data_IF_020165825560
#
_entry.id   IF_020165825560
#
_cell.length_a   1.000
_cell.length_b   1.000
_cell.length_c   1.000
_cell.angle_alpha   90.00
_cell.angle_beta   90.00
_cell.angle_gamma   90.00
#
_symmetry.space_group_name_H-M   'P 1'
#
loop_
_entity.id
_entity.type
_entity.pdbx_description
1 polymer ?
#
# COMPACT_ATOMS: atom_id res chain seq x y z
N UNK A 1 -19.90 11.36 -16.41
CA UNK A 1 -18.73 10.52 -15.53
C UNK A 1 -18.52 10.90 -14.28
N UNK A 2 -18.16 9.77 -13.40
CA UNK A 2 -18.31 9.83 -11.97
C UNK A 2 -17.26 10.58 -11.58
N UNK A 3 -17.81 12.37 -11.34
CA UNK A 3 -16.76 12.64 -10.28
C UNK A 3 -15.90 12.56 -9.19
N UNK A 4 -14.71 11.86 -9.24
CA UNK A 4 -14.20 11.44 -7.94
C UNK A 4 -13.25 12.13 -7.42
N UNK A 5 -13.42 12.47 -5.76
CA UNK A 5 -12.32 12.98 -5.68
C UNK A 5 -10.87 12.55 -4.59
N UNK A 6 -9.71 12.85 -5.56
CA UNK A 6 -8.86 12.31 -4.77
C UNK A 6 -8.22 12.34 -3.72
N UNK A 7 -8.26 11.17 -3.01
CA UNK A 7 -7.60 11.42 -1.83
C UNK A 7 -5.94 11.16 -1.53
N UNK A 8 -5.57 10.60 -2.03
CA UNK A 8 -4.14 10.33 -1.94
C UNK A 8 -3.52 9.56 -3.39
N UNK A 9 -2.02 10.03 -3.16
CA UNK A 9 -1.19 8.88 -4.16
C UNK A 9 -1.03 7.58 -3.52
N UNK A 10 -0.88 6.56 -4.04
CA UNK A 10 -0.42 4.84 -3.54
C UNK A 10 1.02 4.54 -4.41
N UNK A 11 1.88 4.46 -3.24
CA UNK A 11 3.14 3.92 -4.48
C UNK A 11 3.43 2.43 -3.84
N UNK A 12 3.81 1.60 -4.93
CA UNK A 12 3.73 0.38 -4.78
C UNK A 12 5.52 -0.21 -3.58
N UNK A 13 4.92 -0.98 -3.03
CA UNK A 13 5.92 -1.96 -1.61
C UNK A 13 5.63 -3.34 -1.91
N UNK A 14 7.15 -3.86 -1.11
CA UNK A 14 6.91 -5.19 -1.13
C UNK A 14 6.52 -5.03 0.22
N UNK A 15 5.73 -6.43 0.99
CA UNK A 15 5.69 -6.85 2.15
C UNK A 15 7.03 -7.79 2.33
N UNK A 16 6.89 -7.86 4.13
CA UNK A 16 8.00 -9.06 4.57
C UNK A 16 7.58 -10.43 3.80
N UNK A 17 7.08 -10.90 3.35
CA UNK A 17 6.58 -11.95 2.53
C UNK A 17 6.86 -11.80 1.24
N UNK A 18 7.40 -10.68 0.32
CA UNK A 18 7.46 -10.18 -0.61
C UNK A 18 6.28 -9.88 -1.79
N UNK A 19 5.22 -9.62 -1.13
CA UNK A 19 3.62 -9.35 -1.69
C UNK A 19 4.12 -8.11 -1.75
N UNK A 20 3.11 -7.26 -2.99
CA UNK A 20 3.02 -6.46 -3.71
C UNK A 20 1.63 -5.82 -2.89
N UNK A 21 1.89 -4.80 -2.15
CA UNK A 21 1.09 -3.56 -1.33
C UNK A 21 1.48 -2.11 -1.95
N UNK A 22 0.36 -1.83 -1.90
CA UNK A 22 0.00 0.06 -2.06
C UNK A 22 -0.24 0.65 -1.15
N UNK A 23 0.67 1.20 -0.66
CA UNK A 23 0.44 2.75 0.46
C UNK A 23 0.52 4.33 -0.08
N UNK A 24 0.09 4.88 0.83
CA UNK A 24 0.05 6.60 0.77
C UNK A 24 -0.52 7.19 2.26
N UNK A 25 -0.18 8.37 1.91
CA UNK A 25 -0.40 9.22 3.21
C UNK A 25 -1.70 10.22 2.78
N UNK A 26 -2.37 10.16 4.20
CA UNK A 26 -3.62 10.49 3.83
C UNK A 26 -3.87 11.24 5.17
N UNK A 27 -2.74 12.73 5.46
CA UNK A 27 -2.87 13.37 6.46
C UNK A 27 -1.82 12.56 7.51
N UNK A 28 -2.99 12.22 8.77
CA UNK A 28 -2.19 11.60 9.86
C UNK A 28 -2.69 10.43 10.14
N UNK A 29 -2.75 9.70 8.84
CA UNK A 29 -2.95 8.10 8.50
C UNK A 29 -2.76 8.08 7.47
N UNK A 30 -1.91 6.71 7.34
CA UNK A 30 -1.72 6.15 5.97
C UNK A 30 -2.55 5.27 5.50
N UNK A 31 -2.91 5.07 4.14
CA UNK A 31 -3.97 4.04 3.37
C UNK A 31 -3.10 2.95 2.93
N UNK A 32 -3.18 2.20 3.04
CA UNK A 32 -2.54 0.44 2.58
C UNK A 32 -4.06 0.15 1.70
N UNK A 33 -3.63 -0.32 0.75
CA UNK A 33 -4.21 -1.74 -0.51
C UNK A 33 -3.65 -2.60 -0.62
N UNK A 34 -4.12 -3.55 0.01
CA UNK A 34 -3.56 -4.88 -0.18
C UNK A 34 -3.99 -5.91 -0.74
N UNK A 35 -3.41 -6.96 -1.96
CA UNK A 35 -4.67 -7.79 -2.74
C UNK A 35 -4.85 -8.49 -1.89
N UNK A 36 -6.44 -9.58 -2.25
CA UNK A 36 -6.79 -10.59 -1.50
C UNK A 36 -6.05 -11.74 -2.18
N UNK A 37 -4.89 -12.68 -1.20
CA UNK A 37 -4.49 -13.55 -1.96
C UNK A 37 -5.34 -14.97 -1.16
N UNK A 38 -6.15 -14.79 -0.52
CA UNK A 38 -6.90 -16.04 0.14
C UNK A 38 -8.95 -15.69 -0.36
N UNK A 39 -8.66 -15.02 -1.45
CA UNK A 39 -10.19 -15.28 -2.25
C UNK A 39 -10.19 -16.93 -2.52
N UNK A 40 -11.47 -16.94 -2.37
CA UNK A 40 -12.04 -18.35 -2.06
C UNK A 40 -13.03 -18.23 -2.93
N UNK A 41 -14.30 -17.05 -3.23
CA UNK A 41 -15.12 -17.27 -3.82
C UNK A 41 -14.98 -15.99 -4.77
N UNK A 42 -15.68 -15.68 -5.96
CA UNK A 42 -15.92 -14.64 -6.69
C UNK A 42 -16.04 -13.11 -6.08
N UNK A 43 -17.30 -13.71 -5.10
CA UNK A 43 -17.81 -12.86 -4.60
C UNK A 43 -16.84 -11.59 -3.35
N UNK A 44 -15.57 -12.37 -3.48
CA UNK A 44 -14.83 -11.98 -2.41
C UNK A 44 -13.92 -10.65 -2.87
N UNK A 45 -13.79 -9.67 -2.04
CA UNK A 45 -12.56 -8.41 -2.79
C UNK A 45 -11.49 -8.88 -2.90
N UNK A 46 -10.83 -8.16 -4.27
CA UNK A 46 -9.56 -8.19 -4.86
C UNK A 46 -8.66 -7.73 -4.28
N UNK A 47 -9.21 -6.51 -3.59
CA UNK A 47 -8.51 -6.19 -2.89
C UNK A 47 -8.84 -5.74 -1.48
N UNK A 48 -7.93 -5.56 -0.21
CA UNK A 48 -8.32 -4.67 1.26
C UNK A 48 -7.73 -3.74 1.42
N UNK A 49 -8.76 -2.55 1.41
CA UNK A 49 -8.43 -0.71 1.93
C UNK A 49 -7.98 -1.37 3.41
N UNK A 50 -6.67 -0.98 4.31
CA UNK A 50 -6.87 -0.34 5.52
C UNK A 50 -6.10 0.90 5.72
N UNK A 51 -6.94 1.63 7.16
CA UNK A 51 -6.09 3.10 7.51
C UNK A 51 -5.37 2.78 8.79
N UNK A 52 -4.65 3.03 8.44
CA UNK A 52 -3.74 2.61 9.68
C UNK A 52 -3.17 3.66 9.92
N UNK A 53 -2.51 4.35 11.47
CA UNK A 53 -1.90 5.19 11.73
C UNK A 53 -0.91 6.04 10.96
N UNK A 54 -0.26 6.96 10.74
CA UNK A 54 0.73 7.79 10.20
C UNK A 54 1.94 7.01 11.19
N UNK A 55 2.42 6.35 10.86
CA UNK A 55 3.96 6.72 11.37
C UNK A 55 5.07 7.28 11.23
N UNK A 56 5.08 8.09 11.74
CA UNK A 56 6.01 9.36 11.45
C UNK A 56 7.46 8.47 12.05
N UNK A 57 7.47 8.25 10.77
CA UNK A 57 9.69 7.75 10.96
C UNK A 57 10.34 8.71 11.42
N UNK A 58 10.68 9.34 12.36
CA UNK A 58 11.45 10.32 12.81
C UNK A 58 12.85 9.34 12.70
N UNK A 59 13.49 9.94 11.29
CA UNK A 59 14.53 9.29 11.15
C UNK A 59 14.82 8.07 10.23
N UNK A 60 15.23 7.92 9.29
CA UNK A 60 16.06 6.53 8.44
C UNK A 60 14.80 5.27 7.64
N UNK A 61 15.01 5.10 7.37
CA UNK A 61 15.32 3.90 6.36
C UNK A 61 13.16 3.83 5.57
N UNK A 62 13.79 4.16 4.04
CA UNK A 62 13.27 3.53 3.10
C UNK A 62 14.40 2.71 2.85
N UNK A 63 14.98 1.43 2.78
CA UNK A 63 15.93 0.52 1.55
C UNK A 63 15.19 0.04 0.81
N UNK A 64 14.84 1.37 -0.38
CA UNK A 64 14.73 0.30 -1.48
C UNK A 64 15.71 -0.34 -2.14
N UNK A 65 15.30 -1.59 -2.13
CA UNK A 65 16.44 -2.53 -2.55
C UNK A 65 15.80 -3.03 -3.89
N UNK A 66 16.88 -3.27 -5.11
CA UNK A 66 17.37 -4.59 -6.44
C UNK A 66 17.70 -3.56 -7.11
N UNK A 67 18.86 -3.44 -7.17
CA UNK A 67 20.20 -4.85 -7.70
C UNK A 67 20.08 -4.56 -9.23
N UNK A 68 21.08 -4.13 -10.64
CA UNK A 68 22.50 -3.99 -10.32
C UNK A 68 22.99 -3.42 -11.62
N UNK A 69 23.72 -2.77 -11.09
CA UNK A 69 25.33 -2.44 -12.57
C UNK A 69 26.96 -2.81 -11.77
N UNK A 70 27.81 -3.45 -12.08
CA UNK A 70 28.86 -3.35 -12.27
C UNK A 70 29.43 -4.50 -10.90
#
# INVERSE_FOLDING_TARGET
MMEGTRLTGLWKNKDKNGKTYLSGSLGLARLLVLPNDFKKKDSDPDYTVLLVPNEKKDGKAAPSHHEEDL
#
